data_IF_052663736193
#
_entry.id   IF_052663736193
#
_cell.length_a   1.000
_cell.length_b   1.000
_cell.length_c   1.000
_cell.angle_alpha   90.00
_cell.angle_beta   90.00
_cell.angle_gamma   90.00
#
_symmetry.space_group_name_H-M   'P 1'
#
loop_
_entity.id
_entity.type
_entity.pdbx_description
1 polymer ?
#
# COMPACT_ATOMS: atom_id res chain seq x y z
N UNK A 1 -26.51 4.77 1.63
CA UNK A 1 -25.76 3.71 1.90
C UNK A 1 -24.27 4.51 1.67
N UNK A 2 -23.61 4.59 2.61
CA UNK A 2 -22.04 4.92 1.98
C UNK A 2 -20.88 3.77 1.67
N UNK A 3 -20.77 3.75 0.72
CA UNK A 3 -19.34 2.58 0.97
C UNK A 3 -18.11 2.84 1.53
N UNK A 4 -17.72 1.85 2.45
CA UNK A 4 -16.77 1.95 3.24
C UNK A 4 -15.26 1.41 1.99
N UNK A 5 -14.28 2.35 1.99
CA UNK A 5 -12.79 1.95 1.65
C UNK A 5 -11.47 1.94 2.43
N UNK A 6 -11.50 0.53 3.08
CA UNK A 6 -10.59 0.52 4.24
C UNK A 6 -9.46 1.20 3.68
N UNK A 7 -8.70 0.51 2.41
CA UNK A 7 -7.93 0.58 1.57
C UNK A 7 -7.81 2.21 1.26
N UNK A 8 -8.36 2.88 0.84
CA UNK A 8 -8.36 4.44 0.77
C UNK A 8 -7.87 5.15 1.99
N UNK A 9 -8.30 5.13 2.80
CA UNK A 9 -8.66 5.75 4.47
C UNK A 9 -6.71 5.34 4.19
N UNK A 10 -6.46 3.89 4.49
CA UNK A 10 -5.34 3.79 4.64
C UNK A 10 -4.06 4.84 4.00
N UNK A 11 -4.27 4.78 2.55
CA UNK A 11 -3.62 5.12 1.55
C UNK A 11 -3.99 7.34 1.92
N UNK A 12 -4.83 7.27 2.34
CA UNK A 12 -5.11 9.00 2.92
C UNK A 12 -4.51 9.08 3.75
N UNK A 13 -4.34 8.08 5.00
CA UNK A 13 -3.74 8.34 6.23
C UNK A 13 -2.34 8.81 5.68
N UNK A 14 -1.67 7.79 5.33
CA UNK A 14 -0.46 7.62 4.63
C UNK A 14 0.13 8.78 4.22
N UNK A 15 -0.42 9.41 2.82
CA UNK A 15 -0.37 10.47 2.45
C UNK A 15 -0.14 11.30 3.59
N UNK A 16 -1.36 12.17 4.08
CA UNK A 16 -1.17 12.94 4.97
C UNK A 16 0.04 12.95 6.00
N UNK A 17 0.11 12.22 6.67
CA UNK A 17 1.35 11.83 7.80
C UNK A 17 2.65 11.93 7.10
N UNK A 18 2.86 11.61 5.78
CA UNK A 18 3.93 11.64 4.46
C UNK A 18 4.05 13.12 4.51
N UNK A 19 3.31 14.03 3.74
CA UNK A 19 3.15 15.51 3.63
C UNK A 19 3.05 16.09 4.95
N UNK A 20 3.07 15.84 5.97
CA UNK A 20 3.07 16.38 6.96
C UNK A 20 4.45 16.04 7.87
N UNK A 21 5.53 15.57 7.41
CA UNK A 21 6.47 14.63 7.76
C UNK A 21 6.39 14.13 9.51
N UNK A 22 4.92 13.46 9.49
CA UNK A 22 4.73 12.65 10.81
C UNK A 22 6.15 11.38 10.76
N UNK A 23 6.49 10.93 12.07
CA UNK A 23 7.43 9.80 12.30
C UNK A 23 6.39 8.71 12.09
N UNK A 24 5.11 8.28 12.12
CA UNK A 24 4.23 7.62 12.35
C UNK A 24 3.07 7.89 11.83
N UNK A 25 2.38 6.71 11.30
CA UNK A 25 0.89 6.93 11.15
C UNK A 25 -0.43 5.89 11.99
N UNK A 26 -1.06 5.80 12.56
CA UNK A 26 -1.87 4.96 13.38
C UNK A 26 -3.18 4.47 12.86
N UNK A 27 -3.79 3.42 12.76
CA UNK A 27 -4.86 3.07 12.38
C UNK A 27 -5.27 1.70 12.31
N UNK A 28 -6.34 1.37 12.61
CA UNK A 28 -7.21 0.55 13.01
C UNK A 28 -6.87 -0.87 12.03
N UNK A 29 -6.34 -1.78 12.83
CA UNK A 29 -5.67 -3.63 12.58
C UNK A 29 -6.47 -4.05 10.95
N UNK A 30 -5.73 -4.67 10.01
CA UNK A 30 -6.46 -5.54 9.69
C UNK A 30 -5.43 -6.65 9.11
N UNK A 31 -5.51 -7.66 8.82
CA UNK A 31 -4.86 -8.30 7.98
C UNK A 31 -4.20 -8.11 5.83
N UNK A 32 -5.38 -7.40 5.33
CA UNK A 32 -4.92 -6.61 4.24
C UNK A 32 -3.91 -5.24 4.47
N UNK A 33 -4.33 -4.48 5.48
CA UNK A 33 -3.25 -3.48 5.77
C UNK A 33 -2.18 -3.98 6.20
N UNK A 34 -2.15 -4.91 6.91
CA UNK A 34 -0.89 -5.51 7.10
C UNK A 34 0.28 -6.28 6.12
N UNK A 35 -1.04 -6.34 5.06
CA UNK A 35 -0.03 -7.44 4.13
C UNK A 35 0.20 -6.17 3.18
N UNK A 36 -0.33 -4.63 3.10
CA UNK A 36 -0.25 -3.93 2.30
C UNK A 36 1.66 -3.19 3.08
N UNK A 37 1.32 -3.08 4.18
CA UNK A 37 2.68 -2.39 4.99
C UNK A 37 3.99 -3.52 5.02
N UNK A 38 3.50 -4.68 4.83
CA UNK A 38 4.89 -5.43 4.57
C UNK A 38 5.34 -5.00 2.92
N UNK A 39 4.43 -5.18 2.01
CA UNK A 39 4.61 -4.50 0.60
C UNK A 39 5.40 -3.18 0.53
N UNK A 40 5.00 -2.21 1.35
CA UNK A 40 5.66 -1.15 1.31
C UNK A 40 7.04 -0.95 2.21
N UNK A 41 6.94 -1.87 3.01
CA UNK A 41 8.63 -1.77 3.77
C UNK A 41 9.88 -2.71 2.89
N UNK A 42 9.04 -3.91 2.56
CA UNK A 42 10.37 -4.97 1.67
C UNK A 42 10.72 -3.88 0.39
N UNK A 43 9.76 -3.13 -0.29
CA UNK A 43 10.23 -2.24 -1.26
C UNK A 43 11.02 -0.75 -1.20
N UNK A 44 11.30 -0.56 0.32
CA UNK A 44 12.05 0.33 0.45
C UNK A 44 10.50 1.88 1.01
N UNK A 45 9.64 1.97 0.65
CA UNK A 45 8.60 3.45 1.21
C UNK A 45 8.72 3.66 2.40
N UNK A 46 8.79 2.71 3.27
CA UNK A 46 8.34 2.63 4.98
C UNK A 46 9.60 1.78 5.51
N UNK A 47 9.73 2.78 7.00
CA UNK A 47 10.82 2.04 7.80
C UNK A 47 10.84 1.37 8.32
N UNK A 48 9.20 0.82 8.71
CA UNK A 48 8.67 -0.36 9.62
C UNK A 48 7.08 -0.80 9.59
N UNK A 49 7.14 -1.48 10.38
CA UNK A 49 5.13 -1.20 10.76
C UNK A 49 4.79 -2.49 12.10
N UNK A 50 4.33 -2.31 13.03
CA UNK A 50 4.09 -3.03 14.11
C UNK A 50 2.55 -3.08 14.31
N UNK A 51 2.60 -4.38 14.90
CA UNK A 51 0.99 -4.20 15.56
C UNK A 51 0.88 -4.18 17.08
N UNK A 52 -0.14 -3.29 17.38
CA UNK A 52 0.18 -2.99 19.00
C UNK A 52 -1.37 -3.68 19.67
N UNK A 53 -2.01 -3.71 20.63
CA UNK A 53 -2.98 -3.89 21.60
C UNK A 53 -3.84 -2.62 21.88
N UNK A 54 -4.99 -2.37 21.43
CA UNK A 54 -5.81 -1.04 21.94
C UNK A 54 -6.93 -1.65 23.03
N UNK A 55 -7.43 -0.97 23.38
CA UNK A 55 -8.87 -0.88 24.31
C UNK A 55 -9.49 -2.03 23.56
N UNK A 56 -10.08 -1.40 22.44
CA UNK A 56 -10.75 -2.31 21.46
C UNK A 56 -10.17 -2.69 20.21
N UNK A 57 -9.80 -4.57 19.81
CA UNK A 57 -8.93 -4.75 18.64
C UNK A 57 -7.56 -4.38 19.06
N UNK A 58 -7.06 -4.01 17.43
CA UNK A 58 -5.45 -4.19 17.65
C UNK A 58 -5.51 -2.77 16.95
N UNK A 59 -4.18 -2.09 16.54
CA UNK A 59 -3.88 -0.95 16.06
C UNK A 59 -2.38 -1.19 15.43
N UNK A 60 -2.64 -0.88 13.84
CA UNK A 60 -1.51 -0.75 13.32
C UNK A 60 -0.74 0.34 13.41
N UNK A 61 0.98 0.30 13.89
CA UNK A 61 1.43 1.28 13.29
C UNK A 61 2.66 1.33 12.53
N UNK A 62 2.77 2.19 11.69
CA UNK A 62 3.51 2.27 9.90
C UNK A 62 4.38 3.75 10.82
N UNK A 63 5.89 2.97 10.72
CA UNK A 63 6.54 4.17 10.84
C UNK A 63 7.21 4.56 9.29
N UNK A 64 6.85 5.72 9.24
CA UNK A 64 7.49 6.30 7.99
C UNK A 64 8.95 6.48 7.74
N UNK A 65 9.33 6.57 6.74
CA UNK A 65 10.87 6.99 6.19
C UNK A 65 10.91 7.95 5.16
N UNK A 66 12.44 8.69 5.92
CA UNK A 66 12.60 10.26 4.86
C UNK A 66 13.98 10.19 5.07
N UNK A 67 14.49 10.35 3.92
CA UNK A 67 16.07 9.99 3.30
C UNK A 67 16.59 11.84 4.49
N UNK A 68 18.18 12.24 3.56
CA UNK A 68 18.75 13.12 4.46
C UNK A 68 18.11 14.27 3.85
N UNK A 69 18.24 15.86 4.32
CA UNK A 69 17.25 16.74 4.04
C UNK A 69 15.72 17.02 3.72
N UNK A 70 15.65 15.65 4.57
CA UNK A 70 13.91 15.40 4.69
C UNK A 70 13.09 15.22 3.54
N UNK A 71 13.95 14.21 3.23
CA UNK A 71 13.40 13.52 1.35
C UNK A 71 12.34 12.37 1.82
N UNK A 72 11.48 12.33 1.32
CA UNK A 72 10.21 11.59 1.52
C UNK A 72 10.53 10.18 0.46
N UNK A 73 10.81 9.18 1.36
CA UNK A 73 10.67 8.04 0.58
C UNK A 73 9.73 7.44 -0.19
N UNK A 74 8.58 8.01 0.18
CA UNK A 74 7.12 7.63 -0.42
C UNK A 74 6.85 8.70 -1.38
N UNK A 75 7.07 9.03 -2.27
CA UNK A 75 6.92 10.03 -3.44
C UNK A 75 5.30 10.36 -3.40
N UNK A 76 4.70 9.41 -3.93
CA UNK A 76 3.23 9.29 -3.56
C UNK A 76 2.38 7.88 -3.96
N UNK A 77 1.07 7.81 -3.52
CA UNK A 77 0.61 6.89 -3.55
C UNK A 77 -1.25 7.04 -4.29
N UNK A 78 -1.30 5.67 -5.28
CA UNK A 78 -3.04 6.06 -5.06
C UNK A 78 -3.69 4.86 -5.29
N UNK A 79 -4.86 5.08 -4.89
CA UNK A 79 -6.03 4.02 -5.09
C UNK A 79 -6.26 4.15 -6.41
N UNK A 80 -6.29 2.37 -6.97
CA UNK A 80 -6.30 1.94 -8.42
C UNK A 80 -8.23 1.31 -8.33
N UNK A 81 -8.00 0.23 -7.89
CA UNK A 81 -9.17 -0.32 -7.65
C UNK A 81 -10.17 -0.06 -6.47
N UNK A 82 -11.88 0.84 -6.92
CA UNK A 82 -12.49 1.03 -5.54
C UNK A 82 -13.77 -0.19 -5.74
N UNK A 83 -14.15 0.21 -4.55
CA UNK A 83 -15.40 -0.55 -4.48
C UNK A 83 -16.46 -0.74 -5.26
N UNK A 84 -16.69 0.76 -5.87
CA UNK A 84 -17.65 1.20 -7.00
C UNK A 84 -17.39 1.27 -8.36
N UNK A 85 -15.78 0.52 -8.69
CA UNK A 85 -15.32 0.35 -9.76
C UNK A 85 -13.80 -0.38 -9.68
N UNK A 86 -14.15 -1.35 -10.17
CA UNK A 86 -13.36 -2.59 -9.65
C UNK A 86 -12.07 -2.76 -10.65
N UNK A 87 -10.88 -2.63 -10.81
CA UNK A 87 -9.60 -2.92 -11.92
C UNK A 87 -9.22 -3.75 -11.74
N UNK A 88 -9.27 -5.23 -12.83
CA UNK A 88 -8.27 -5.96 -13.26
C UNK A 88 -7.61 -5.77 -14.04
N UNK A 89 -6.27 -7.44 -13.65
CA UNK A 89 -5.49 -6.96 -15.22
C UNK A 89 -4.79 -8.49 -15.26
N UNK A 90 -4.94 -9.05 -16.12
CA UNK A 90 -3.56 -10.16 -16.55
C UNK A 90 -2.36 -9.99 -16.40
N UNK A 91 -1.89 -11.17 -16.31
CA UNK A 91 -0.21 -10.94 -15.49
C UNK A 91 0.45 -10.38 -16.74
N UNK A 92 0.43 -10.65 -18.02
CA UNK A 92 0.84 -9.76 -19.11
C UNK A 92 0.57 -8.36 -19.59
N UNK A 93 -0.32 -8.24 -18.92
CA UNK A 93 -1.35 -6.59 -18.91
C UNK A 93 -0.75 -5.63 -17.73
N UNK A 94 -0.34 -6.47 -16.83
CA UNK A 94 -0.02 -5.50 -15.22
C UNK A 94 0.57 -4.32 -15.29
N UNK A 95 0.21 -3.60 -15.10
CA UNK A 95 0.72 -1.65 -15.29
C UNK A 95 2.02 -1.83 -14.68
N UNK A 96 2.70 -0.82 -15.17
CA UNK A 96 4.45 -0.11 -14.57
C UNK A 96 4.12 0.63 -14.15
N UNK A 97 4.61 1.31 -13.05
CA UNK A 97 4.65 2.49 -12.10
C UNK A 97 5.61 3.15 -12.84
N UNK A 98 5.45 4.79 -13.43
CA UNK A 98 6.75 4.82 -13.72
C UNK A 98 7.71 4.31 -14.53
N UNK A 99 7.23 3.65 -15.41
CA UNK A 99 8.32 2.46 -16.53
C UNK A 99 8.81 1.49 -15.40
N UNK A 100 8.74 1.07 -14.38
CA UNK A 100 8.96 0.40 -13.15
C UNK A 100 10.13 0.77 -12.33
N UNK A 101 9.78 2.11 -12.08
CA UNK A 101 10.59 2.69 -11.01
C UNK A 101 9.96 2.52 -9.58
N UNK A 102 8.35 3.16 -9.66
CA UNK A 102 7.10 2.61 -8.59
C UNK A 102 6.64 1.20 -8.68
N UNK A 103 5.88 0.68 -7.98
CA UNK A 103 5.28 -0.74 -7.87
C UNK A 103 3.62 -0.34 -8.08
N UNK A 104 2.77 -1.54 -8.86
CA UNK A 104 1.59 -1.11 -8.30
C UNK A 104 1.28 -2.63 -7.61
N UNK A 105 0.29 -2.40 -6.30
CA UNK A 105 0.14 -3.83 -5.34
C UNK A 105 -1.16 -4.55 -6.27
N UNK A 106 -0.59 -5.79 -6.12
CA UNK A 106 -1.95 -6.59 -6.86
C UNK A 106 -2.24 -7.59 -6.00
N UNK A 107 -3.70 -8.00 -5.85
CA UNK A 107 -4.27 -8.35 -5.20
C UNK A 107 -4.56 -10.21 -5.82
N UNK A 108 -3.86 -11.22 -5.53
CA UNK A 108 -3.89 -12.25 -6.61
C UNK A 108 -4.99 -13.40 -5.83
N UNK A 109 -4.56 -15.12 -6.39
CA UNK A 109 -4.92 -15.71 -5.55
C UNK A 109 -3.81 -16.42 -5.02
N UNK A 110 -2.43 -15.63 -4.47
CA UNK A 110 -1.45 -16.72 -4.23
C UNK A 110 -1.00 -15.00 -2.93
N UNK A 111 -2.04 -14.17 -2.56
CA UNK A 111 -1.55 -13.19 -1.68
C UNK A 111 -1.89 -11.99 -2.36
N UNK A 112 -1.13 -11.03 -1.27
CA UNK A 112 -0.64 -9.69 -2.21
C UNK A 112 0.38 -9.73 -2.91
N UNK A 113 0.69 -9.09 -4.09
CA UNK A 113 2.07 -8.81 -4.51
C UNK A 113 2.23 -7.90 -5.48
N UNK A 114 3.34 -7.55 -5.50
CA UNK A 114 3.50 -6.05 -6.68
C UNK A 114 3.90 -6.85 -7.88
N UNK A 115 3.24 -5.65 -9.33
CA UNK A 115 3.31 -6.08 -10.14
C UNK A 115 4.33 -6.72 -10.73
N UNK A 116 5.53 -6.65 -10.23
CA UNK A 116 6.99 -7.58 -10.72
C UNK A 116 7.10 -8.81 -10.19
N UNK A 117 6.46 -9.16 -9.23
CA UNK A 117 6.36 -10.48 -8.69
C UNK A 117 5.17 -11.21 -9.21
N UNK A 118 4.10 -10.44 -9.86
CA UNK A 118 2.75 -11.15 -10.57
C UNK A 118 3.12 -11.51 -11.71
N UNK A 119 3.88 -10.76 -12.17
CA UNK A 119 3.87 -10.91 -13.41
C UNK A 119 5.50 -12.07 -13.63
N UNK A 120 6.31 -12.13 -13.00
CA UNK A 120 7.19 -13.57 -12.81
C UNK A 120 6.63 -14.87 -12.47
N UNK A 121 5.33 -14.32 -11.36
CA UNK A 121 4.82 -16.01 -11.29
C UNK A 121 3.26 -16.13 -12.54
N UNK A 122 3.42 -15.28 -13.03
CA UNK A 122 2.45 -15.48 -14.11
C UNK A 122 0.73 -15.09 -14.01
N UNK A 123 0.66 -14.37 -12.89
CA UNK A 123 -0.66 -14.73 -11.98
C UNK A 123 -1.25 -12.76 -12.46
N UNK A 124 -2.38 -12.91 -12.80
CA UNK A 124 -3.18 -11.31 -12.52
C UNK A 124 -4.49 -11.04 -11.33
N UNK A 125 -4.53 -10.02 -11.43
CA UNK A 125 -5.24 -9.90 -10.35
C UNK A 125 -5.92 -8.50 -10.10
N UNK A 126 -6.46 -8.39 -9.00
CA UNK A 126 -6.67 -6.65 -8.79
C UNK A 126 -5.76 -5.87 -8.73
N UNK A 127 -5.97 -4.53 -9.06
CA UNK A 127 -5.07 -3.61 -9.13
C UNK A 127 -5.61 -2.75 -8.43
N UNK A 128 -5.08 -2.82 -6.81
CA UNK A 128 -5.50 -1.94 -5.53
C UNK A 128 -4.90 -0.37 -5.69
N UNK A 129 -3.57 -0.38 -5.75
CA UNK A 129 -2.57 1.00 -5.62
C UNK A 129 -1.63 1.26 -6.93
N UNK A 130 -1.04 2.35 -6.97
CA UNK A 130 0.39 2.46 -7.23
C UNK A 130 1.08 3.17 -6.62
N UNK A 131 2.28 2.82 -6.51
CA UNK A 131 2.97 3.50 -5.49
C UNK A 131 4.41 4.07 -6.11
N UNK A 132 4.73 5.04 -5.76
CA UNK A 132 6.08 5.71 -6.05
C UNK A 132 6.70 6.32 -5.74
#
# INVERSE_FOLDING_TARGET
MTMTDPIADMLTRLRNANSAYHDQVVMPHSKLKVAIAEILQREGYIAGHRTEDAEVGKTLVIELKFGRNRERSLAGIKRVSKPGLRVYAKSDELPRVLGGLGVAIVSTSQGLLTDRQARKRSVGGEVLAYVL
#
